data_IF_309851061379
#
_entry.id   IF_309851061379
#
_cell.length_a   1.000
_cell.length_b   1.000
_cell.length_c   1.000
_cell.angle_alpha   90.00
_cell.angle_beta   90.00
_cell.angle_gamma   90.00
#
_symmetry.space_group_name_H-M   'P 1'
#
loop_
_entity.id
_entity.type
_entity.pdbx_description
1 polymer ?
#
# COMPACT_ATOMS: atom_id res chain seq x y z
N UNK A 1 -2.51 -3.15 27.51
CA UNK A 1 -2.96 -2.20 26.65
C UNK A 1 -1.74 -2.55 25.03
N UNK A 2 -2.99 -3.66 24.20
CA UNK A 2 -2.18 -4.20 23.05
C UNK A 2 -2.78 -4.07 21.76
N UNK A 3 -3.72 -3.00 21.28
CA UNK A 3 -4.56 -3.50 20.34
C UNK A 3 -4.79 -1.78 19.53
N UNK A 4 -3.29 -0.96 18.65
CA UNK A 4 -4.09 0.22 18.47
C UNK A 4 -3.03 0.02 16.75
N UNK A 5 -1.87 -0.79 16.73
CA UNK A 5 -1.92 -1.08 15.57
C UNK A 5 -2.48 -1.67 14.59
N UNK A 6 -3.67 -2.37 14.43
CA UNK A 6 -4.19 -3.44 13.83
C UNK A 6 -5.82 -2.39 13.59
N UNK A 7 -5.64 -0.97 14.05
CA UNK A 7 -6.72 -0.20 14.08
C UNK A 7 -6.67 0.54 12.57
N UNK A 8 -5.32 0.56 11.66
CA UNK A 8 -6.08 1.42 10.61
C UNK A 8 -6.49 0.97 9.91
N UNK A 9 -6.07 -0.83 9.72
CA UNK A 9 -6.91 -1.29 8.51
C UNK A 9 -8.49 -1.78 8.73
N UNK A 10 -9.05 -1.43 10.44
CA UNK A 10 -10.27 -1.72 10.49
C UNK A 10 -11.23 -0.93 9.51
N UNK A 11 -11.20 0.81 10.09
CA UNK A 11 -11.74 2.12 9.05
C UNK A 11 -11.63 1.40 7.66
N UNK A 12 -10.68 0.96 6.92
CA UNK A 12 -10.16 1.07 5.38
C UNK A 12 -11.46 -0.32 4.92
N UNK A 13 -11.00 -1.39 6.05
CA UNK A 13 -12.01 -2.60 5.79
C UNK A 13 -13.54 -2.40 5.57
N UNK A 14 -14.30 -1.73 6.86
CA UNK A 14 -15.38 -1.08 7.06
C UNK A 14 -15.98 -0.53 5.97
N UNK A 15 -15.15 0.61 5.10
CA UNK A 15 -15.44 1.38 4.46
C UNK A 15 -15.05 0.91 2.84
N UNK A 16 -14.46 -0.41 2.76
CA UNK A 16 -14.75 -0.78 1.41
C UNK A 16 -15.49 -1.69 1.63
N UNK A 17 -15.84 -2.38 2.44
CA UNK A 17 -17.01 -3.65 2.56
C UNK A 17 -18.71 -2.73 2.77
N UNK A 18 -18.71 -1.69 2.91
CA UNK A 18 -19.86 -0.58 2.52
C UNK A 18 -20.06 0.26 1.85
N UNK A 19 -18.71 -0.50 0.35
CA UNK A 19 -19.22 0.63 -0.72
C UNK A 19 -20.59 0.88 -1.38
N UNK A 20 -21.27 -0.26 -1.33
CA UNK A 20 -22.49 -0.56 -1.92
C UNK A 20 -23.07 1.08 -1.41
N UNK A 21 -23.60 1.06 -0.35
CA UNK A 21 -24.22 1.81 0.72
C UNK A 21 -23.96 3.32 0.67
N UNK A 22 -22.57 2.95 0.58
CA UNK A 22 -21.83 4.77 0.52
C UNK A 22 -21.83 5.02 -1.15
N UNK A 23 -22.11 4.44 -2.21
CA UNK A 23 -21.66 5.11 -3.66
C UNK A 23 -23.55 5.16 -3.80
N UNK A 24 -24.28 4.64 -2.96
CA UNK A 24 -26.16 4.74 -3.31
C UNK A 24 -26.02 5.96 -2.35
N UNK A 25 -25.84 6.39 -1.63
CA UNK A 25 -26.05 7.55 -0.41
C UNK A 25 -25.42 8.57 -1.25
N UNK A 26 -24.58 8.73 -2.37
CA UNK A 26 -23.47 9.90 -3.30
C UNK A 26 -24.65 9.87 -4.86
N UNK A 27 -25.69 8.78 -4.82
CA UNK A 27 -26.87 9.13 -5.64
C UNK A 27 -26.00 8.21 -7.29
N UNK A 28 -25.36 7.17 -7.03
CA UNK A 28 -24.78 6.60 -7.92
C UNK A 28 -26.18 5.18 -8.28
N UNK A 29 -26.27 5.56 -9.81
CA UNK A 29 -27.26 4.04 -10.66
C UNK A 29 -26.83 3.05 -9.03
N UNK A 30 -28.29 2.71 -9.28
CA UNK A 30 -28.11 1.11 -7.92
C UNK A 30 -27.03 -0.02 -8.74
N UNK A 31 -27.55 -0.60 -10.27
CA UNK A 31 -26.81 -1.40 -10.67
C UNK A 31 -25.37 -1.30 -10.69
N UNK A 32 -24.44 -0.20 -10.68
CA UNK A 32 -23.15 0.22 -10.35
C UNK A 32 -22.45 -0.22 -9.14
N UNK A 33 -23.40 0.57 -8.45
CA UNK A 33 -22.94 0.85 -6.82
C UNK A 33 -23.29 -0.59 -6.30
N UNK A 34 -24.19 -2.04 -6.55
CA UNK A 34 -23.93 -3.34 -6.71
C UNK A 34 -22.84 -3.67 -7.21
N UNK A 35 -22.54 -3.72 -8.56
CA UNK A 35 -20.80 -4.17 -9.09
C UNK A 35 -19.92 -3.85 -7.88
N UNK A 36 -19.81 -2.44 -8.13
CA UNK A 36 -18.65 -2.24 -7.01
C UNK A 36 -18.43 -2.75 -5.52
N UNK A 37 -19.59 -2.73 -5.42
CA UNK A 37 -20.11 -3.33 -3.88
C UNK A 37 -19.27 -5.00 -3.99
N UNK A 38 -19.96 -5.47 -4.71
CA UNK A 38 -19.72 -7.06 -5.05
C UNK A 38 -18.09 -7.41 -5.33
N UNK A 39 -17.52 -6.57 -6.30
CA UNK A 39 -16.12 -6.42 -6.68
C UNK A 39 -15.22 -6.29 -5.24
N UNK A 40 -15.16 -4.91 -4.76
CA UNK A 40 -14.68 -4.24 -3.04
C UNK A 40 -15.45 -5.41 -2.01
N UNK A 41 -15.71 -6.38 -1.98
CA UNK A 41 -16.09 -7.37 -0.89
C UNK A 41 -15.04 -8.73 -1.35
N UNK A 42 -14.97 -9.06 -2.58
CA UNK A 42 -13.69 -10.04 -2.80
C UNK A 42 -12.50 -9.37 -2.64
N UNK A 43 -12.47 -7.78 -3.54
CA UNK A 43 -10.69 -7.53 -3.85
C UNK A 43 -10.39 -7.48 -2.33
N UNK A 44 -10.91 -7.08 -0.78
CA UNK A 44 -10.47 -6.73 0.09
C UNK A 44 -9.56 -8.15 0.86
N UNK A 45 -10.20 -8.97 0.39
CA UNK A 45 -9.09 -10.55 1.21
C UNK A 45 -8.13 -10.42 0.74
N UNK A 46 -7.89 -9.61 -0.53
CA UNK A 46 -6.40 -9.31 -0.70
C UNK A 46 -5.47 -8.38 0.09
N UNK A 47 -6.09 -7.86 0.67
CA UNK A 47 -5.55 -6.36 1.32
C UNK A 47 -4.61 -7.09 2.35
N UNK A 48 -4.87 -7.80 3.24
CA UNK A 48 -3.56 -8.28 4.35
C UNK A 48 -2.47 -8.84 3.68
N UNK A 49 -2.23 -9.37 2.67
CA UNK A 49 -1.35 -9.84 2.11
C UNK A 49 -0.33 -8.79 1.07
N UNK A 50 -1.45 -8.03 0.32
CA UNK A 50 -1.01 -6.78 0.50
C UNK A 50 0.04 -6.22 1.01
N UNK A 51 -0.40 -5.39 2.22
CA UNK A 51 0.18 -5.13 3.23
C UNK A 51 1.14 -5.44 3.90
N UNK A 52 1.61 -7.25 3.76
CA UNK A 52 2.39 -7.51 4.28
C UNK A 52 3.72 -7.83 3.53
N UNK A 53 3.25 -7.86 2.10
CA UNK A 53 4.59 -7.25 0.80
C UNK A 53 4.67 -6.24 0.95
N UNK A 54 4.03 -5.35 1.05
CA UNK A 54 4.90 -3.72 1.11
C UNK A 54 5.24 -3.61 2.45
N UNK A 55 5.46 -3.94 3.91
CA UNK A 55 6.17 -4.08 4.90
C UNK A 55 8.07 -4.40 4.62
N UNK A 56 7.54 -6.15 3.84
CA UNK A 56 8.94 -7.04 3.45
C UNK A 56 9.39 -5.32 2.66
N UNK A 57 8.58 -4.88 1.17
CA UNK A 57 9.36 -4.59 0.20
C UNK A 57 10.10 -3.35 0.77
N UNK A 58 9.75 -2.40 1.82
CA UNK A 58 10.10 -1.30 2.62
C UNK A 58 11.65 -1.85 3.40
N UNK A 59 11.67 -3.21 4.03
CA UNK A 59 12.25 -3.81 4.64
C UNK A 59 13.74 -3.80 3.44
N UNK A 60 13.70 -4.20 2.20
CA UNK A 60 15.10 -4.79 0.82
C UNK A 60 14.91 -3.34 0.56
N UNK A 61 14.00 -2.39 0.12
CA UNK A 61 14.53 -1.16 -0.51
C UNK A 61 15.83 -0.46 0.59
N UNK A 62 15.11 -0.31 1.74
CA UNK A 62 16.23 0.19 2.87
C UNK A 62 17.21 -0.49 2.76
N UNK A 63 17.69 -1.52 2.39
CA UNK A 63 18.96 -2.25 2.09
C UNK A 63 19.17 -1.88 0.48
N UNK A 64 18.75 -1.10 -0.38
CA UNK A 64 19.36 -0.62 -2.18
C UNK A 64 18.66 -2.01 -2.87
N UNK A 65 17.79 -3.05 -2.15
CA UNK A 65 17.55 -4.14 -3.17
C UNK A 65 16.38 -3.67 -3.90
N UNK A 66 16.40 -2.99 -4.89
CA UNK A 66 15.04 -2.74 -5.75
C UNK A 66 14.58 -3.26 -7.08
N UNK A 67 15.79 -4.08 -7.46
CA UNK A 67 15.59 -4.75 -8.73
C UNK A 67 14.46 -6.39 -8.97
N UNK A 68 14.89 -6.61 -7.49
CA UNK A 68 14.22 -8.05 -7.25
C UNK A 68 12.66 -7.87 -7.02
N UNK A 69 12.21 -6.81 -6.45
CA UNK A 69 10.78 -6.33 -6.19
C UNK A 69 9.88 -5.76 -7.25
N UNK A 70 10.99 -5.26 -8.24
CA UNK A 70 10.65 -5.03 -9.46
C UNK A 70 9.93 -5.95 -10.08
N UNK A 71 11.12 -7.20 -10.29
CA UNK A 71 10.83 -8.54 -11.09
C UNK A 71 9.37 -9.17 -10.04
N UNK A 72 9.30 -9.07 -9.07
CA UNK A 72 8.28 -9.98 -8.18
C UNK A 72 6.93 -9.01 -8.68
N UNK A 73 6.44 -7.89 -8.68
CA UNK A 73 5.46 -7.29 -9.31
C UNK A 73 5.06 -7.73 -10.93
N UNK A 74 6.17 -7.44 -12.00
CA UNK A 74 6.17 -7.90 -12.98
C UNK A 74 5.35 -9.07 -13.02
N UNK A 75 6.18 -10.00 -12.77
CA UNK A 75 5.41 -11.66 -12.69
C UNK A 75 4.14 -11.42 -12.00
N UNK A 76 4.03 -10.80 -11.05
CA UNK A 76 2.60 -10.82 -10.08
C UNK A 76 1.53 -9.88 -11.35
N UNK A 77 1.58 -8.67 -12.04
CA UNK A 77 0.93 -7.95 -12.89
C UNK A 77 0.43 -9.21 -13.90
N UNK A 78 1.38 -10.21 -15.19
CA UNK A 78 1.44 -11.08 -15.72
C UNK A 78 0.18 -12.02 -15.07
N UNK A 79 0.46 -12.90 -13.73
CA UNK A 79 -0.47 -13.52 -13.44
C UNK A 79 -1.30 -13.02 -12.83
N UNK A 80 -1.91 -12.10 -12.47
CA UNK A 80 -2.76 -10.95 -12.59
C UNK A 80 -4.32 -11.06 -13.95
N UNK A 81 -3.04 -10.14 -14.68
CA UNK A 81 -3.83 -10.38 -15.81
C UNK A 81 -4.38 -11.84 -16.43
N UNK A 82 -3.85 -12.28 -16.00
CA UNK A 82 -3.85 -14.30 -16.64
C UNK A 82 -5.02 -14.86 -16.42
N UNK A 83 -4.86 -14.59 -14.51
CA UNK A 83 -5.89 -15.42 -13.98
C UNK A 83 -6.70 -15.01 -13.65
N UNK A 84 -7.12 -13.16 -13.68
CA UNK A 84 -8.17 -12.89 -13.50
C UNK A 84 -8.80 -12.71 -15.05
N UNK A 85 -8.07 -12.47 -15.83
CA UNK A 85 -8.88 -12.97 -17.63
C UNK A 85 -9.96 -14.44 -17.19
N UNK A 86 -8.91 -15.61 -17.04
CA UNK A 86 -9.51 -16.77 -17.10
C UNK A 86 -10.61 -16.81 -16.10
N UNK A 87 -10.77 -16.87 -14.81
CA UNK A 87 -11.56 -16.25 -13.65
C UNK A 87 -12.60 -15.52 -14.20
N UNK A 88 -12.64 -14.27 -14.57
CA UNK A 88 -13.61 -13.31 -15.26
C UNK A 88 -14.28 -14.22 -16.98
N UNK A 89 -13.80 -14.31 -17.75
CA UNK A 89 -14.44 -15.13 -18.65
C UNK A 89 -14.36 -16.69 -19.18
N UNK A 90 -14.08 -17.59 -18.21
CA UNK A 90 -13.72 -19.20 -18.61
C UNK A 90 -14.40 -19.80 -17.33
N UNK A 91 -14.91 -19.26 -16.35
CA UNK A 91 -15.56 -19.42 -14.98
C UNK A 91 -17.35 -18.90 -15.16
N UNK A 92 -17.69 -19.80 -14.47
CA UNK A 92 -19.12 -19.23 -13.35
C UNK A 92 -19.10 -17.85 -12.99
N UNK A 93 -17.58 -17.22 -12.48
CA UNK A 93 -17.52 -16.39 -11.43
C UNK A 93 -17.82 -14.66 -12.27
N UNK A 94 -18.20 -14.82 -13.33
CA UNK A 94 -17.80 -13.36 -14.42
C UNK A 94 -17.52 -12.26 -14.09
N UNK A 95 -17.69 -11.02 -13.53
CA UNK A 95 -17.29 -10.15 -13.29
C UNK A 95 -16.09 -10.17 -11.77
N UNK A 96 -16.81 -10.99 -11.13
CA UNK A 96 -16.28 -11.44 -9.13
C UNK A 96 -15.02 -12.28 -9.66
N UNK A 97 -14.83 -13.10 -10.86
CA UNK A 97 -13.91 -13.81 -10.98
C UNK A 97 -12.38 -12.79 -11.13
N UNK A 98 -12.57 -11.28 -11.71
CA UNK A 98 -11.67 -10.62 -12.69
C UNK A 98 -10.89 -10.10 -10.28
N UNK A 99 -11.85 -10.12 -9.73
CA UNK A 99 -11.42 -9.29 -7.88
C UNK A 99 -10.71 -10.49 -7.58
N UNK A 100 -11.29 -11.83 -7.54
CA UNK A 100 -10.62 -12.87 -7.35
C UNK A 100 -9.42 -13.42 -7.61
N UNK A 101 -9.34 -13.13 -8.74
CA UNK A 101 -7.58 -13.56 -9.81
C UNK A 101 -6.76 -12.68 -8.53
N UNK A 102 -7.04 -11.15 -8.55
CA UNK A 102 -6.44 -10.21 -7.82
C UNK A 102 -5.94 -10.51 -6.40
N UNK A 103 -7.22 -10.70 -5.95
CA UNK A 103 -7.13 -11.07 -4.14
C UNK A 103 -6.19 -12.09 -3.76
N UNK A 104 -6.05 -13.13 -4.90
CA UNK A 104 -4.97 -14.45 -5.14
C UNK A 104 -3.64 -13.59 -4.88
N UNK A 105 -3.30 -13.27 -6.34
CA UNK A 105 -2.11 -12.74 -6.52
C UNK A 105 -1.53 -11.61 -5.38
N UNK A 106 -2.56 -10.81 -4.96
CA UNK A 106 -2.03 -10.02 -3.61
C UNK A 106 -1.26 -10.70 -2.23
N UNK A 107 -2.38 -12.01 -1.99
CA UNK A 107 -1.53 -13.08 -1.22
C UNK A 107 -0.38 -14.00 -1.54
N UNK A 108 -0.39 -14.17 -3.30
CA UNK A 108 0.98 -14.24 -3.09
C UNK A 108 2.42 -13.81 -3.28
N UNK A 109 1.73 -12.38 -3.50
CA UNK A 109 3.15 -11.52 -3.00
C UNK A 109 3.82 -11.28 -1.90
N UNK A 110 3.65 -11.38 -1.12
CA UNK A 110 4.54 -11.80 0.01
C UNK A 110 4.97 -13.60 0.14
N UNK A 111 4.35 -14.09 -0.63
CA UNK A 111 5.15 -15.65 -0.76
C UNK A 111 6.18 -15.46 -0.95
N UNK A 112 6.11 -14.60 -2.54
CA UNK A 112 7.14 -14.38 -3.47
C UNK A 112 8.30 -14.25 -2.76
N UNK A 113 8.25 -12.57 -2.01
CA UNK A 113 9.18 -11.92 -1.58
C UNK A 113 9.96 -12.90 -0.39
N UNK A 114 9.43 -13.85 0.14
CA UNK A 114 9.72 -14.57 1.30
C UNK A 114 10.48 -15.60 0.63
N UNK A 115 10.38 -16.39 -0.49
CA UNK A 115 11.12 -16.95 -1.05
C UNK A 115 12.34 -16.60 -2.02
N UNK A 116 12.04 -15.04 -2.15
CA UNK A 116 13.84 -14.23 -2.30
C UNK A 116 14.48 -13.89 -0.95
N UNK A 117 13.92 -14.15 0.23
CA UNK A 117 14.47 -13.55 1.14
C UNK A 117 15.41 -15.22 1.67
N UNK A 118 14.60 -16.52 1.20
CA UNK A 118 14.96 -17.43 1.70
C UNK A 118 16.17 -17.70 0.86
N UNK A 119 16.32 -17.80 -0.48
CA UNK A 119 17.34 -17.92 -1.58
C UNK A 119 18.30 -16.69 -1.31
N UNK A 120 18.11 -15.76 -1.27
CA UNK A 120 19.31 -14.82 -0.87
C UNK A 120 19.14 -14.22 0.63
N UNK A 121 19.61 -15.07 1.63
CA UNK A 121 19.32 -14.54 2.51
C UNK A 121 19.39 -13.37 3.11
N UNK A 122 20.09 -12.30 2.50
CA UNK A 122 19.83 -10.87 3.41
C UNK A 122 19.35 -10.57 4.46
N UNK A 123 18.09 -11.47 4.48
CA UNK A 123 17.74 -10.87 6.22
C UNK A 123 18.44 -11.26 7.47
N UNK A 124 19.20 -12.24 6.94
CA UNK A 124 20.57 -12.57 8.48
C UNK A 124 21.47 -11.11 8.85
N UNK A 125 21.48 -10.06 8.20
CA UNK A 125 22.55 -9.27 7.83
C UNK A 125 21.49 -7.96 9.09
N UNK A 126 20.36 -8.38 8.73
CA UNK A 126 19.58 -6.85 9.64
C UNK A 126 18.50 -7.74 10.66
N UNK A 127 18.13 -9.09 10.26
CA UNK A 127 17.12 -9.55 11.31
C UNK A 127 17.47 -10.46 12.25
N UNK A 128 17.16 -10.07 13.31
CA UNK A 128 17.54 -10.83 14.69
C UNK A 128 17.25 -12.30 14.95
N UNK A 129 18.83 -13.36 14.73
CA UNK A 129 19.04 -14.14 14.37
C UNK A 129 18.03 -14.85 16.47
N UNK A 130 18.43 -14.12 17.16
CA UNK A 130 18.58 -15.23 18.70
C UNK A 130 17.45 -14.58 19.35
N UNK A 131 16.09 -13.81 18.85
CA UNK A 131 15.19 -12.89 19.63
C UNK A 131 13.75 -13.95 19.51
N UNK A 132 13.30 -13.74 20.55
CA UNK A 132 11.46 -14.72 20.80
C UNK A 132 10.56 -13.64 19.68
N UNK A 133 9.88 -14.54 18.74
CA UNK A 133 8.66 -13.43 17.90
C UNK A 133 8.02 -12.71 19.08
N UNK A 134 7.76 -12.97 20.25
CA UNK A 134 7.27 -11.97 21.64
C UNK A 134 8.28 -10.51 22.06
N UNK A 135 9.19 -11.07 21.42
CA UNK A 135 10.54 -9.88 22.31
C UNK A 135 10.09 -9.10 20.96
N UNK A 136 10.16 -9.32 19.57
CA UNK A 136 10.34 -8.61 18.42
C UNK A 136 9.30 -7.57 18.50
N UNK A 137 7.64 -8.42 18.27
CA UNK A 137 6.40 -7.62 18.56
C UNK A 137 6.75 -6.94 19.55
N UNK A 138 7.29 -6.85 21.15
CA UNK A 138 7.28 -5.76 21.89
C UNK A 138 8.35 -4.95 21.54
N UNK A 139 9.33 -4.89 20.58
CA UNK A 139 10.24 -3.66 20.09
C UNK A 139 9.74 -2.89 19.02
N UNK A 140 9.12 -3.74 18.16
CA UNK A 140 8.47 -3.19 17.04
C UNK A 140 7.38 -2.25 17.50
N UNK A 141 6.48 -2.34 18.60
CA UNK A 141 5.51 -1.19 19.55
C UNK A 141 6.50 0.20 19.70
N UNK A 142 6.91 -0.02 20.38
CA UNK A 142 8.00 1.12 20.91
C UNK A 142 8.26 2.03 19.68
N UNK A 143 9.00 1.52 18.73
CA UNK A 143 9.12 2.57 17.36
C UNK A 143 7.75 3.10 16.66
N UNK A 144 6.34 2.44 16.61
CA UNK A 144 5.37 2.93 15.86
C UNK A 144 5.11 4.17 16.51
N UNK A 145 5.29 5.43 17.22
CA UNK A 145 5.44 6.76 17.45
C UNK A 145 6.60 7.32 16.25
N UNK A 146 7.62 7.13 16.26
CA UNK A 146 8.66 7.41 15.02
C UNK A 146 8.43 7.08 13.95
N UNK A 147 7.85 6.12 13.60
CA UNK A 147 7.04 5.57 11.99
C UNK A 147 5.95 6.14 12.07
N UNK A 148 4.62 6.99 12.89
CA UNK A 148 4.12 8.04 12.17
C UNK A 148 4.50 8.75 12.33
N UNK A 149 5.64 9.65 13.53
CA UNK A 149 6.37 10.99 12.79
C UNK A 149 7.03 11.12 11.84
N UNK A 150 7.61 10.05 11.17
CA UNK A 150 7.98 10.07 9.76
C UNK A 150 7.30 9.38 8.57
N UNK A 151 6.16 8.87 8.39
CA UNK A 151 4.79 8.17 7.77
C UNK A 151 4.21 9.57 7.78
N UNK A 152 3.47 9.71 9.07
CA UNK A 152 2.17 11.05 8.21
C UNK A 152 2.44 12.36 7.71
N UNK A 153 3.65 12.72 7.51
CA UNK A 153 3.86 14.20 6.49
C UNK A 153 3.67 13.54 4.95
N UNK A 154 4.24 12.53 4.83
CA UNK A 154 3.96 11.60 3.75
C UNK A 154 2.23 11.10 3.29
N UNK A 155 1.86 10.73 3.89
CA UNK A 155 0.30 10.32 4.18
C UNK A 155 -0.31 12.16 3.89
N UNK A 156 0.17 12.88 4.53
CA UNK A 156 -1.06 14.21 4.49
C UNK A 156 -0.86 14.31 2.64
N UNK A 157 0.55 14.72 2.58
CA UNK A 157 1.25 15.11 1.10
C UNK A 157 0.23 14.28 -0.20
N UNK A 158 0.32 12.85 0.18
CA UNK A 158 -0.73 11.81 -0.96
C UNK A 158 -2.16 12.11 -0.63
N UNK A 159 -2.57 12.69 0.53
CA UNK A 159 -4.04 12.43 0.68
C UNK A 159 -4.61 13.67 0.13
N UNK A 160 -3.92 15.37 0.49
CA UNK A 160 -4.02 16.55 -0.59
C UNK A 160 -4.27 16.13 -1.93
N UNK A 161 -2.90 15.53 -2.39
CA UNK A 161 -2.91 15.33 -3.95
C UNK A 161 -4.10 14.70 -4.59
N UNK A 162 -4.97 13.31 -4.10
CA UNK A 162 -5.29 12.64 -4.15
C UNK A 162 -7.14 12.97 -3.97
N UNK A 163 -7.37 13.50 -2.80
CA UNK A 163 -8.76 14.49 -2.30
C UNK A 163 -8.85 15.37 -2.35
N UNK A 164 -7.76 16.06 -2.21
CA UNK A 164 -8.10 18.02 -2.46
C UNK A 164 -7.92 18.60 -3.99
N UNK A 165 -6.54 17.44 -4.64
CA UNK A 165 -6.51 17.84 -5.87
C UNK A 165 -7.19 17.24 -7.12
N UNK A 166 -6.81 15.43 -7.20
CA UNK A 166 -7.18 15.01 -7.81
C UNK A 166 -8.86 14.64 -8.01
N UNK A 167 -9.50 14.23 -7.29
CA UNK A 167 -10.98 14.80 -7.00
C UNK A 167 -11.49 15.49 -7.50
N UNK A 168 -11.58 16.74 -7.60
CA UNK A 168 -11.93 17.79 -8.29
C UNK A 168 -12.09 17.58 -9.84
N UNK A 169 -10.48 17.25 -9.95
CA UNK A 169 -10.29 17.19 -11.13
C UNK A 169 -10.81 16.41 -11.77
N UNK A 170 -11.50 15.21 -11.47
CA UNK A 170 -12.28 14.20 -12.02
C UNK A 170 -12.98 14.66 -11.90
N UNK A 171 -13.84 15.28 -11.43
CA UNK A 171 -15.00 16.03 -11.23
C UNK A 171 -15.59 16.84 -12.44
N UNK A 172 -14.05 18.12 -12.97
CA UNK A 172 -14.41 18.87 -13.85
C UNK A 172 -14.23 17.78 -15.29
N UNK A 173 -13.03 17.31 -15.40
CA UNK A 173 -12.94 16.58 -16.62
C UNK A 173 -13.89 15.61 -16.93
N UNK A 174 -14.31 14.86 -16.04
CA UNK A 174 -15.29 13.41 -16.35
C UNK A 174 -16.33 14.16 -16.30
N UNK A 175 -17.00 15.12 -15.74
CA UNK A 175 -18.60 15.53 -15.52
C UNK A 175 -18.56 16.82 -16.36
N UNK A 176 -17.79 18.09 -15.99
CA UNK A 176 -18.31 19.36 -16.53
C UNK A 176 -17.92 18.98 -18.05
N UNK A 177 -16.77 18.48 -18.38
CA UNK A 177 -16.07 17.73 -19.87
C UNK A 177 -16.94 17.47 -20.62
N UNK A 178 -17.38 16.67 -19.82
CA UNK A 178 -17.86 15.20 -20.86
C UNK A 178 -16.61 14.25 -20.74
N UNK A 179 -15.84 14.25 -20.91
CA UNK A 179 -15.14 13.46 -21.05
C UNK A 179 -14.81 11.62 -20.31
N UNK A 180 -15.62 11.92 -19.65
CA UNK A 180 -15.87 10.35 -18.81
C UNK A 180 -15.01 9.85 -18.20
N UNK A 181 -14.53 8.34 -18.87
CA UNK A 181 -13.74 7.93 -18.38
C UNK A 181 -12.35 8.17 -18.62
N UNK A 182 -12.08 8.98 -19.88
CA UNK A 182 -10.66 9.67 -19.92
C UNK A 182 -10.36 10.93 -18.87
N UNK A 183 -11.53 11.60 -18.93
CA UNK A 183 -11.28 12.50 -17.99
C UNK A 183 -11.24 12.18 -16.66
N UNK A 184 -11.32 11.38 -15.73
CA UNK A 184 -11.35 10.76 -14.52
C UNK A 184 -9.71 9.72 -14.46
N UNK A 185 -9.23 9.25 -15.49
CA UNK A 185 -7.98 8.93 -15.35
C UNK A 185 -7.23 10.29 -15.51
N UNK A 186 -7.35 11.31 -16.49
CA UNK A 186 -6.59 12.46 -16.64
C UNK A 186 -6.32 13.31 -15.33
N UNK A 187 -7.67 13.68 -14.52
CA UNK A 187 -7.63 13.66 -13.01
C UNK A 187 -6.52 13.66 -11.83
N UNK A 188 -6.89 12.04 -12.17
CA UNK A 188 -5.92 11.32 -11.01
C UNK A 188 -4.13 11.41 -11.41
N UNK A 189 -4.03 11.37 -12.74
CA UNK A 189 -2.63 11.61 -13.43
C UNK A 189 -2.28 12.87 -13.00
N UNK A 190 -2.83 13.90 -12.82
CA UNK A 190 -2.37 15.58 -12.38
C UNK A 190 -2.43 15.40 -10.62
N UNK A 191 -3.49 14.45 -10.14
CA UNK A 191 -3.15 14.61 -9.08
C UNK A 191 -2.24 14.04 -8.43
N UNK A 192 -1.65 13.16 -9.10
CA UNK A 192 -0.37 11.66 -8.52
C UNK A 192 1.26 12.94 -9.21
N UNK A 193 0.97 13.46 -10.54
CA UNK A 193 1.93 14.42 -10.69
C UNK A 193 2.52 15.44 -10.18
N UNK A 194 1.71 16.14 -9.56
CA UNK A 194 1.74 16.76 -8.13
C UNK A 194 1.92 16.55 -7.03
N UNK A 195 1.22 15.20 -6.82
CA UNK A 195 2.56 14.79 -5.69
C UNK A 195 3.82 14.43 -6.05
N UNK A 196 4.25 13.93 -6.85
CA UNK A 196 5.36 13.89 -7.31
C UNK A 196 6.53 15.00 -6.96
N UNK A 197 5.57 16.20 -7.55
CA UNK A 197 6.48 16.83 -7.42
C UNK A 197 6.78 17.95 -6.02
N UNK A 198 5.72 17.92 -5.14
CA UNK A 198 6.34 17.85 -3.51
C UNK A 198 7.10 17.00 -3.28
N UNK A 199 6.87 15.93 -3.53
CA UNK A 199 7.96 14.97 -2.86
C UNK A 199 9.16 15.43 -3.53
N UNK A 200 9.69 15.71 -4.58
CA UNK A 200 10.51 16.44 -5.48
C UNK A 200 11.17 17.75 -4.95
N UNK A 201 10.34 18.36 -4.52
CA UNK A 201 11.09 19.90 -3.63
C UNK A 201 10.89 19.53 -2.52
N UNK A 202 10.47 18.82 -1.34
CA UNK A 202 10.75 18.08 0.26
C UNK A 202 11.97 17.33 -0.27
N UNK A 203 12.76 16.02 -1.24
CA UNK A 203 13.87 16.03 -1.70
C UNK A 203 14.96 16.73 -1.69
N UNK A 204 14.62 17.62 -2.71
CA UNK A 204 15.82 18.92 -2.69
C UNK A 204 15.56 19.74 -1.77
N UNK A 205 14.61 20.06 -0.90
CA UNK A 205 15.19 20.75 0.04
C UNK A 205 15.36 20.07 1.53
N UNK A 206 15.29 18.92 1.93
CA UNK A 206 15.94 18.42 3.05
C UNK A 206 17.17 18.62 2.78
N UNK A 207 17.79 18.90 4.26
CA UNK A 207 18.98 18.62 4.49
C UNK A 207 19.45 17.06 5.05
N UNK A 208 20.30 16.80 4.11
CA UNK A 208 20.23 15.28 3.91
C UNK A 208 21.57 14.72 4.96
N UNK A 209 22.24 15.96 5.29
CA UNK A 209 23.47 15.49 6.57
C UNK A 209 23.00 16.09 8.03
N UNK A 210 22.24 16.44 8.17
CA UNK A 210 21.51 16.78 9.38
C UNK A 210 20.79 15.71 9.57
N UNK A 211 19.63 14.92 8.75
CA UNK A 211 19.22 13.99 8.73
C UNK A 211 20.15 12.44 9.28
N UNK A 212 20.90 12.59 8.41
CA UNK A 212 22.03 11.11 8.45
C UNK A 212 22.82 11.49 9.84
N UNK A 213 22.75 12.53 10.27
CA UNK A 213 23.30 12.67 11.69
C UNK A 213 22.45 11.97 12.62
N UNK A 214 21.10 12.54 12.81
CA UNK A 214 19.95 12.19 13.52
C UNK A 214 19.74 10.73 13.49
N UNK A 215 20.09 10.19 12.23
CA UNK A 215 19.25 8.85 12.72
C UNK A 215 20.74 7.92 13.28
N UNK A 216 21.53 8.17 12.46
CA UNK A 216 23.11 7.70 13.37
C UNK A 216 23.29 7.73 14.66
N UNK A 217 22.59 9.05 15.06
CA UNK A 217 22.13 9.16 17.13
C UNK A 217 21.42 7.84 17.12
N UNK A 218 20.89 8.22 16.46
CA UNK A 218 19.23 7.36 16.61
C UNK A 218 19.97 6.20 17.04
N UNK A 219 20.72 5.13 16.34
CA UNK A 219 21.13 4.16 16.08
C UNK A 219 22.35 3.48 17.76
N UNK A 220 22.88 4.77 17.80
CA UNK A 220 23.57 4.39 18.90
C UNK A 220 22.94 4.50 20.28
N UNK A 221 22.21 5.47 20.53
CA UNK A 221 20.93 4.97 21.72
C UNK A 221 20.77 3.95 21.63
N UNK A 222 19.84 3.57 20.69
CA UNK A 222 19.15 2.10 20.62
C UNK A 222 20.16 1.12 20.70
N UNK A 223 21.82 1.12 20.73
CA UNK A 223 22.41 0.19 21.16
C UNK A 223 23.07 0.12 22.50
N UNK A 224 22.82 1.45 23.08
CA UNK A 224 23.19 1.63 24.72
C UNK A 224 22.19 0.74 25.49
N UNK A 225 20.92 0.85 24.96
CA UNK A 225 19.65 0.27 25.65
C UNK A 225 19.15 -0.84 25.51
N UNK A 226 20.54 -1.83 24.72
CA UNK A 226 20.25 -3.23 24.88
C UNK A 226 21.47 -3.90 25.20
N UNK A 227 21.97 -2.76 25.62
CA UNK A 227 23.69 -3.01 26.54
C UNK A 227 23.32 -3.17 27.98
N UNK A 228 22.44 -2.46 28.66
CA UNK A 228 22.21 -2.76 29.64
C UNK A 228 20.96 -3.43 30.27
#
# INVERSE_FOLDING_TARGET
>A
MYLHGSLACIPIFILNWNVEAILIALNQEHEIAALAGEFNKYAILGLPGFILYELMQKGLQAQGIVTQMVWISAIDNVLNIGLGYWLGYHTSFGFVGVALGRTICYNLLPVFAYMYMLWNPVHKLWWPENHSWMAQWQTAWKHIPEFLKLGVPGAIVNAVAFYVVGLPLVGLFAFQFEWGLQGTWLGLSVGLTLGVGAYLVIIYRSDWQARADEAILRNEDEKDDIVE
#
